data_IF_966408542748
#
_entry.id   IF_966408542748
#
_cell.length_a   1.000
_cell.length_b   1.000
_cell.length_c   1.000
_cell.angle_alpha   90.00
_cell.angle_beta   90.00
_cell.angle_gamma   90.00
#
_symmetry.space_group_name_H-M   'P 1'
#
loop_
_entity.id
_entity.type
_entity.pdbx_description
1 polymer ?
#
# COMPACT_ATOMS: atom_id res chain seq x y z
N UNK A 1 35.93 -25.86 -29.83
CA UNK A 1 35.30 -26.44 -31.20
C UNK A 1 35.72 -27.44 -31.87
N UNK A 2 37.14 -27.18 -31.94
CA UNK A 2 38.19 -28.18 -33.06
C UNK A 2 37.87 -29.53 -32.18
N UNK A 3 38.02 -29.84 -31.36
CA UNK A 3 38.21 -31.07 -30.42
C UNK A 3 36.56 -31.87 -30.40
N UNK A 4 35.32 -31.07 -30.50
CA UNK A 4 34.13 -31.45 -30.46
C UNK A 4 33.57 -31.81 -32.02
N UNK A 5 34.53 -31.87 -32.88
CA UNK A 5 34.20 -31.55 -34.64
C UNK A 5 33.58 -30.35 -35.04
N UNK A 6 33.33 -29.29 -34.76
CA UNK A 6 32.57 -28.25 -35.21
C UNK A 6 33.41 -27.44 -35.69
N UNK A 7 34.62 -27.32 -36.06
CA UNK A 7 35.66 -26.34 -36.54
C UNK A 7 36.33 -25.73 -36.27
N UNK A 8 37.08 -24.66 -36.61
CA UNK A 8 37.96 -23.81 -35.81
C UNK A 8 36.92 -22.58 -36.59
N UNK A 9 36.29 -22.07 -37.88
CA UNK A 9 35.74 -21.28 -38.10
C UNK A 9 34.45 -20.70 -37.49
N UNK A 10 34.07 -22.23 -36.86
CA UNK A 10 32.60 -21.79 -36.12
C UNK A 10 32.88 -21.02 -34.33
N UNK A 11 34.01 -21.63 -34.60
CA UNK A 11 34.44 -21.20 -32.86
C UNK A 11 35.20 -19.49 -33.22
N UNK A 12 36.06 -19.04 -33.79
CA UNK A 12 35.96 -17.58 -34.12
C UNK A 12 34.93 -17.05 -34.14
N UNK A 13 34.03 -17.16 -35.06
CA UNK A 13 32.44 -16.45 -35.35
C UNK A 13 31.67 -16.44 -34.04
N UNK A 14 31.14 -17.43 -33.34
CA UNK A 14 30.50 -17.35 -31.65
C UNK A 14 31.51 -16.30 -31.05
N UNK A 15 32.49 -16.42 -30.75
CA UNK A 15 33.51 -15.64 -29.64
C UNK A 15 33.45 -14.70 -30.14
N UNK A 16 33.47 -13.61 -31.54
CA UNK A 16 33.02 -12.67 -31.85
C UNK A 16 31.95 -12.21 -31.76
N UNK A 17 30.72 -12.85 -31.33
CA UNK A 17 29.67 -12.68 -30.94
C UNK A 17 29.64 -12.39 -29.52
N UNK A 18 30.23 -13.41 -29.28
CA UNK A 18 30.18 -13.84 -26.92
C UNK A 18 30.87 -12.47 -26.24
N UNK A 19 32.03 -12.18 -27.04
CA UNK A 19 32.90 -11.00 -26.69
C UNK A 19 31.99 -9.64 -26.20
N UNK A 20 31.54 -8.93 -27.35
CA UNK A 20 30.57 -8.11 -27.24
C UNK A 20 29.36 -7.74 -26.44
N UNK A 21 29.03 -9.18 -26.61
CA UNK A 21 27.50 -9.55 -25.78
C UNK A 21 27.89 -9.77 -24.40
N UNK A 22 28.95 -9.77 -24.36
CA UNK A 22 29.34 -10.16 -22.84
C UNK A 22 29.02 -8.76 -21.57
N UNK A 23 29.89 -7.75 -22.46
CA UNK A 23 29.69 -6.16 -21.82
C UNK A 23 28.61 -5.77 -21.25
N UNK A 24 27.18 -6.35 -21.85
CA UNK A 24 26.01 -5.87 -21.10
C UNK A 24 25.19 -7.47 -21.07
N UNK A 25 25.97 -8.21 -20.77
CA UNK A 25 25.21 -9.66 -20.15
C UNK A 25 25.06 -9.54 -18.42
N UNK A 26 23.76 -10.45 -18.40
CA UNK A 26 23.17 -9.76 -17.11
C UNK A 26 22.67 -11.06 -16.48
N UNK A 27 22.94 -11.06 -15.08
CA UNK A 27 22.97 -11.97 -14.26
C UNK A 27 21.41 -13.07 -14.18
N UNK A 28 21.50 -14.12 -14.83
CA UNK A 28 20.02 -14.75 -14.68
C UNK A 28 19.57 -15.20 -13.63
N UNK A 29 20.22 -15.43 -12.69
CA UNK A 29 19.76 -15.58 -11.41
C UNK A 29 19.22 -14.35 -10.19
N UNK A 30 19.95 -13.38 -10.42
CA UNK A 30 19.21 -11.96 -10.06
C UNK A 30 18.18 -11.51 -10.96
N UNK A 31 18.36 -11.46 -11.89
CA UNK A 31 17.15 -11.71 -12.87
C UNK A 31 15.72 -11.90 -12.62
N UNK A 32 15.94 -13.61 -12.57
CA UNK A 32 14.75 -14.24 -11.81
C UNK A 32 14.42 -13.75 -10.64
N UNK A 33 15.11 -13.70 -9.95
CA UNK A 33 14.53 -12.95 -8.37
C UNK A 33 13.63 -12.33 -8.54
N UNK A 34 13.83 -11.28 -8.75
CA UNK A 34 13.02 -9.90 -8.77
C UNK A 34 12.32 -9.92 -10.03
N UNK A 35 12.54 -10.59 -10.97
CA UNK A 35 11.20 -11.19 -12.24
C UNK A 35 9.77 -11.43 -11.62
N UNK A 36 10.23 -12.50 -10.84
CA UNK A 36 9.52 -13.61 -10.32
C UNK A 36 8.63 -12.37 -9.19
N UNK A 37 9.12 -11.49 -8.17
CA UNK A 37 8.58 -10.59 -7.30
C UNK A 37 7.59 -9.75 -7.97
N UNK A 38 8.35 -9.38 -9.62
CA UNK A 38 7.40 -8.31 -9.79
C UNK A 38 6.15 -8.85 -10.70
N UNK A 39 6.28 -10.03 -10.88
CA UNK A 39 5.41 -10.99 -11.79
C UNK A 39 4.05 -11.17 -10.68
N UNK A 40 4.37 -11.44 -9.34
CA UNK A 40 3.25 -11.73 -7.91
C UNK A 40 2.74 -10.35 -7.69
N UNK A 41 3.86 -9.48 -7.80
CA UNK A 41 2.93 -7.79 -7.25
C UNK A 41 2.12 -7.65 -8.87
N UNK A 42 2.16 -7.56 -9.93
CA UNK A 42 0.96 -7.81 -11.29
C UNK A 42 -0.25 -8.14 -11.24
N UNK A 43 0.29 -9.96 -10.86
CA UNK A 43 -0.62 -10.49 -10.02
C UNK A 43 -1.97 -10.31 -9.15
N UNK A 44 -0.81 -10.18 -8.14
CA UNK A 44 -2.00 -9.58 -6.96
C UNK A 44 -2.86 -8.16 -7.15
N UNK A 45 -2.42 -7.08 -8.42
CA UNK A 45 -2.78 -6.10 -8.93
C UNK A 45 -3.85 -6.02 -9.73
N UNK A 46 -4.00 -7.30 -10.47
CA UNK A 46 -4.93 -7.65 -10.97
C UNK A 46 -6.26 -8.39 -11.04
N UNK A 47 -5.55 -9.56 -9.63
CA UNK A 47 -6.71 -10.47 -9.33
C UNK A 47 -7.32 -10.03 -7.70
N UNK A 48 -6.74 -9.14 -6.94
CA UNK A 48 -6.92 -8.22 -5.41
C UNK A 48 -6.74 -6.84 -5.66
N UNK A 49 -6.80 -6.19 -6.48
CA UNK A 49 -6.99 -4.83 -6.78
C UNK A 49 -6.52 -4.04 -5.30
N UNK A 50 -7.95 -4.08 -4.34
CA UNK A 50 -8.08 -3.65 -4.02
C UNK A 50 -7.28 -3.55 -2.71
N UNK A 51 -7.22 -5.29 -2.19
CA UNK A 51 -6.43 -4.96 -1.21
C UNK A 51 -4.52 -5.25 -1.45
N UNK A 52 -4.53 -5.41 -2.52
CA UNK A 52 -3.12 -4.91 -3.66
C UNK A 52 -2.59 -2.95 -3.27
N UNK A 53 -3.73 -2.65 -3.44
CA UNK A 53 -3.66 -0.89 -3.17
C UNK A 53 -3.76 -0.62 -1.34
N UNK A 54 -4.01 -1.17 -0.59
CA UNK A 54 -4.24 -1.20 0.97
C UNK A 54 -3.22 -1.21 1.39
N UNK A 55 -2.38 -2.71 1.07
CA UNK A 55 -0.95 -2.71 0.89
C UNK A 55 -0.15 -1.93 1.21
N UNK A 56 0.17 -1.57 -0.43
CA UNK A 56 0.55 -0.02 -0.74
C UNK A 56 0.42 0.86 -0.26
N UNK A 57 -1.02 1.54 0.17
CA UNK A 57 -0.87 2.77 0.63
C UNK A 57 -0.03 2.71 2.20
N UNK A 58 -0.77 1.46 2.86
CA UNK A 58 -0.17 1.15 4.35
C UNK A 58 1.41 1.32 4.41
N UNK A 59 1.93 0.59 3.68
CA UNK A 59 3.64 0.72 3.07
C UNK A 59 4.27 1.88 3.35
N UNK A 60 3.38 2.63 2.46
CA UNK A 60 3.98 4.30 2.58
C UNK A 60 3.42 5.32 3.15
N UNK A 61 1.96 4.97 4.50
CA UNK A 61 1.68 5.74 4.88
C UNK A 61 1.98 7.27 5.62
N UNK A 62 3.60 6.94 6.11
CA UNK A 62 4.13 7.90 6.52
C UNK A 62 4.77 9.22 5.18
N UNK A 63 4.93 8.44 4.40
CA UNK A 63 5.46 9.04 2.92
C UNK A 63 4.31 9.71 1.96
N UNK A 64 3.99 11.24 2.12
CA UNK A 64 2.99 11.55 1.78
C UNK A 64 2.81 12.02 0.21
N UNK A 65 4.24 12.12 -0.22
CA UNK A 65 3.90 12.04 -2.09
C UNK A 65 3.96 10.65 -2.42
N UNK A 66 4.37 9.35 -1.97
CA UNK A 66 4.28 8.40 -2.28
C UNK A 66 2.91 7.90 -1.95
N UNK A 67 2.22 8.52 -0.92
CA UNK A 67 1.09 8.10 -0.64
C UNK A 67 -0.23 8.63 -1.75
N UNK A 68 0.23 10.21 -1.95
CA UNK A 68 -0.31 10.82 -3.29
C UNK A 68 -0.75 10.06 -4.85
N UNK A 69 1.06 9.68 -5.06
CA UNK A 69 0.69 8.60 -5.77
C UNK A 69 -0.08 7.85 -6.20
N UNK A 70 -0.04 7.12 -4.95
CA UNK A 70 -0.90 5.52 -5.24
C UNK A 70 -2.67 5.59 -4.85
N UNK A 71 -2.54 7.09 -4.25
CA UNK A 71 -4.01 7.38 -4.16
C UNK A 71 -4.63 7.89 -5.71
N UNK A 72 -3.45 8.40 -6.75
CA UNK A 72 -3.67 8.82 -8.18
C UNK A 72 -4.39 7.84 -8.94
N UNK A 73 -3.34 6.42 -8.53
CA UNK A 73 -3.30 5.31 -9.10
C UNK A 73 -4.71 4.54 -8.82
N UNK A 74 -4.95 4.24 -7.55
CA UNK A 74 -6.07 4.05 -7.35
C UNK A 74 -7.65 4.61 -7.85
N UNK A 75 -7.80 5.73 -8.16
CA UNK A 75 -9.00 6.63 -8.80
C UNK A 75 -8.48 6.07 -10.45
N UNK A 76 -7.67 5.77 -11.01
CA UNK A 76 -7.18 5.52 -12.25
C UNK A 76 -7.74 4.06 -12.54
N UNK A 77 -7.51 3.33 -11.63
CA UNK A 77 -8.09 1.86 -11.42
C UNK A 77 -9.71 1.95 -10.99
N UNK A 78 -10.54 3.25 -10.79
CA UNK A 78 -11.80 2.81 -10.48
C UNK A 78 -11.97 2.30 -8.95
N UNK A 79 -11.23 2.57 -8.00
CA UNK A 79 -10.97 2.38 -6.73
C UNK A 79 -11.04 3.33 -5.83
N UNK A 80 -12.49 3.45 -5.34
CA UNK A 80 -12.27 4.86 -3.99
C UNK A 80 -11.93 4.43 -2.69
N UNK A 81 -11.15 5.58 -2.64
CA UNK A 81 -10.81 5.84 -0.95
C UNK A 81 -11.32 6.77 -0.08
N UNK A 82 -11.80 6.16 0.84
CA UNK A 82 -12.70 6.86 1.01
C UNK A 82 -12.11 7.59 2.46
N UNK A 83 -12.49 8.68 3.16
CA UNK A 83 -12.14 9.11 4.38
C UNK A 83 -11.95 8.54 5.82
N UNK A 84 -11.03 8.75 6.43
CA UNK A 84 -11.13 8.01 7.56
C UNK A 84 -12.40 8.08 8.67
N UNK A 85 -12.88 7.23 9.36
CA UNK A 85 -14.12 7.34 10.00
C UNK A 85 -13.37 7.10 11.62
N UNK A 86 -14.01 7.32 12.63
CA UNK A 86 -13.06 6.67 13.71
C UNK A 86 -14.24 5.91 14.17
N UNK A 87 -15.42 5.15 13.61
CA UNK A 87 -16.08 4.16 13.83
C UNK A 87 -15.96 2.69 13.80
N UNK A 88 -15.20 3.35 11.79
CA UNK A 88 -15.40 1.76 10.93
C UNK A 88 -13.13 1.65 10.59
N UNK A 89 -12.78 3.19 10.70
CA UNK A 89 -11.27 2.87 10.02
C UNK A 89 -10.48 2.50 11.32
N UNK A 90 -9.08 1.65 10.74
CA UNK A 90 -8.48 0.95 11.46
C UNK A 90 -6.88 2.06 11.43
N UNK A 91 -5.65 1.29 11.68
CA UNK A 91 -4.87 1.87 11.92
C UNK A 91 -4.19 1.85 10.36
N UNK A 92 -4.20 0.96 9.66
CA UNK A 92 -3.93 1.02 7.93
C UNK A 92 -4.98 1.03 7.39
N UNK A 93 -4.94 1.19 6.16
CA UNK A 93 -5.58 1.43 4.98
C UNK A 93 -6.59 -0.16 5.21
N UNK A 94 -7.91 -0.08 4.91
CA UNK A 94 -8.69 -1.31 4.77
C UNK A 94 -9.59 -1.80 3.97
N UNK A 95 -9.47 -2.83 2.76
CA UNK A 95 -10.58 -3.25 2.25
C UNK A 95 -12.14 -2.97 3.03
N UNK A 96 -12.71 -2.50 1.94
CA UNK A 96 -14.40 -2.43 2.04
C UNK A 96 -14.95 -3.36 1.40
N UNK A 97 -15.85 -4.64 1.91
CA UNK A 97 -16.83 -4.73 0.60
C UNK A 97 -17.64 -3.78 0.34
N UNK A 98 -17.36 -4.39 -1.09
CA UNK A 98 -19.08 -3.52 -2.03
C UNK A 98 -20.09 -3.60 -1.89
N UNK A 99 -21.41 -3.06 -2.06
CA UNK A 99 -22.66 -3.25 -2.30
C UNK A 99 -23.20 -3.98 -3.09
N UNK A 100 -22.17 -5.04 -3.94
CA UNK A 100 -22.53 -5.25 -4.81
C UNK A 100 -22.34 -5.20 -6.63
N UNK A 101 -21.55 -3.56 -6.49
CA UNK A 101 -20.89 -3.10 -7.55
C UNK A 101 -19.32 -3.49 -7.86
N UNK A 102 -18.59 -3.48 -9.25
CA UNK A 102 -17.40 -3.41 -9.40
C UNK A 102 -16.17 -2.95 -8.80
N UNK A 103 -16.35 -1.75 -8.15
CA UNK A 103 -15.99 -0.44 -7.53
C UNK A 103 -15.70 -1.04 -6.19
N UNK A 104 -14.21 -1.38 -6.25
CA UNK A 104 -13.34 -1.51 -5.22
C UNK A 104 -13.73 -0.53 -3.98
N UNK A 105 -13.35 -0.36 -2.82
CA UNK A 105 -13.57 0.48 -1.78
C UNK A 105 -12.44 0.50 -0.88
N UNK A 106 -11.54 1.36 -0.53
CA UNK A 106 -10.84 1.25 0.80
C UNK A 106 -10.77 2.36 1.31
N UNK A 107 -10.91 2.25 2.69
CA UNK A 107 -10.93 2.83 4.27
C UNK A 107 -9.75 3.51 4.53
N UNK A 108 -9.60 4.87 4.42
CA UNK A 108 -8.17 5.64 4.55
C UNK A 108 -8.06 5.12 6.46
N UNK A 109 -6.44 4.58 6.80
CA UNK A 109 -5.97 4.17 7.78
C UNK A 109 -6.03 5.68 8.84
N UNK A 110 -6.51 5.31 9.81
CA UNK A 110 -6.25 6.64 10.85
C UNK A 110 -4.50 6.95 11.14
N UNK A 111 -3.43 6.16 11.44
CA UNK A 111 -2.70 6.13 11.21
C UNK A 111 -1.73 7.18 10.20
N UNK A 112 -2.44 7.12 9.08
CA UNK A 112 -1.71 7.57 7.76
C UNK A 112 -1.93 9.31 7.85
N UNK A 113 -3.27 9.79 9.02
CA UNK A 113 -3.55 10.90 9.10
C UNK A 113 -2.07 12.18 9.80
N UNK A 114 -2.30 13.38 9.16
CA UNK A 114 -1.11 14.07 9.56
C UNK A 114 -0.76 14.10 11.33
N UNK A 115 0.00 14.09 11.94
CA UNK A 115 -0.39 14.06 13.50
C UNK A 115 -1.16 13.18 14.09
N UNK A 116 -1.73 12.32 13.52
CA UNK A 116 -1.86 11.28 14.49
C UNK A 116 -0.93 10.14 14.59
N UNK A 117 -0.55 9.77 15.41
CA UNK A 117 0.76 8.67 15.48
C UNK A 117 -0.39 7.13 15.85
N UNK A 118 0.61 5.97 15.67
CA UNK A 118 0.05 4.87 15.63
C UNK A 118 -0.90 4.40 17.20
N UNK A 119 0.53 4.81 18.13
CA UNK A 119 -0.23 4.38 19.49
C UNK A 119 -1.74 5.40 19.69
N UNK A 120 -2.05 6.51 19.68
CA UNK A 120 -3.05 7.44 19.52
C UNK A 120 -4.42 6.28 18.92
N UNK A 121 -4.04 6.03 17.74
CA UNK A 121 -4.68 5.08 16.80
C UNK A 121 -5.43 3.61 17.64
N UNK A 122 -4.27 3.50 18.12
CA UNK A 122 -4.45 2.21 18.74
C UNK A 122 -5.34 2.42 20.05
N UNK A 123 -4.90 3.19 20.62
CA UNK A 123 -5.74 3.62 21.75
C UNK A 123 -7.48 3.91 21.42
N UNK A 124 -7.90 4.74 20.18
CA UNK A 124 -8.81 4.70 19.78
C UNK A 124 -9.73 3.58 19.26
N UNK A 125 -9.24 2.67 18.46
CA UNK A 125 -9.54 1.20 18.47
C UNK A 125 -9.38 0.31 18.86
N UNK A 126 -9.01 0.21 20.39
CA UNK A 126 -9.43 -0.55 21.59
C UNK A 126 -10.60 -0.01 22.41
N UNK A 127 -10.73 1.51 22.35
CA UNK A 127 -11.79 2.13 22.89
C UNK A 127 -13.00 1.77 22.50
N UNK A 128 -13.00 1.50 20.92
CA UNK A 128 -14.43 1.56 20.22
C UNK A 128 -14.69 -0.54 20.17
N UNK A 129 -13.29 -1.28 20.49
CA UNK A 129 -13.59 -2.38 19.89
C UNK A 129 -13.81 -3.21 21.47
N UNK A 130 -14.13 -2.59 22.77
CA UNK A 130 -14.10 -2.47 24.08
C UNK A 130 -15.71 -2.49 23.92
N UNK A 131 -15.84 -1.30 23.51
CA UNK A 131 -17.39 -0.83 23.91
C UNK A 131 -18.24 -0.73 22.86
N UNK A 132 -18.67 -0.02 22.63
CA UNK A 132 -19.89 0.96 21.43
C UNK A 132 -18.95 1.50 20.62
N UNK A 133 -19.73 1.64 18.98
CA UNK A 133 -19.28 2.87 18.21
C UNK A 133 -19.40 4.47 19.06
N UNK A 134 -18.79 5.52 18.67
CA UNK A 134 -18.79 6.75 19.55
C UNK A 134 -20.38 7.28 18.61
N UNK A 135 -20.90 7.79 19.44
CA UNK A 135 -22.43 7.99 19.22
C UNK A 135 -22.46 9.61 18.49
N UNK A 136 -21.92 10.40 19.04
CA UNK A 136 -21.09 11.62 18.86
C UNK A 136 -19.69 11.94 18.52
N UNK A 137 -19.49 13.31 18.28
CA UNK A 137 -18.00 13.57 18.45
C UNK A 137 -17.85 14.09 20.25
N UNK A 138 -19.14 14.53 21.48
CA UNK A 138 -19.08 14.77 22.71
C UNK A 138 -18.90 13.42 23.00
N UNK A 139 -19.31 12.27 22.67
CA UNK A 139 -19.30 10.97 23.52
C UNK A 139 -17.66 10.52 23.23
N UNK A 140 -17.51 10.53 22.14
CA UNK A 140 -16.20 10.16 21.64
C UNK A 140 -14.81 11.25 22.73
N UNK A 141 -15.23 12.19 22.99
CA UNK A 141 -14.00 13.36 23.86
C UNK A 141 -14.50 13.18 25.45
N UNK A 142 -15.39 12.50 25.63
CA UNK A 142 -15.60 11.71 26.99
C UNK A 142 -15.31 10.75 27.37
N UNK A 143 -14.86 9.83 26.14
CA UNK A 143 -14.57 8.15 26.59
C UNK A 143 -12.94 8.26 26.10
N UNK A 144 -12.25 9.18 25.46
CA UNK A 144 -11.01 9.09 24.93
C UNK A 144 -10.21 9.81 26.18
N UNK A 145 -9.03 8.80 25.99
CA UNK A 145 -7.94 9.89 26.81
C UNK A 145 -7.45 11.24 26.40
N UNK A 146 -6.95 12.24 27.63
CA UNK A 146 -6.75 13.52 26.71
C UNK A 146 -5.36 13.31 26.54
N UNK A 147 -4.24 12.69 26.28
CA UNK A 147 -3.60 12.50 24.73
C UNK A 147 -4.09 12.25 23.67
N UNK A 148 -5.00 11.94 23.41
CA UNK A 148 -5.59 11.49 22.11
C UNK A 148 -6.46 12.83 21.44
N UNK A 149 -6.95 14.11 22.86
CA UNK A 149 -7.88 14.92 22.42
C UNK A 149 -6.54 16.08 22.46
N UNK A 150 -5.43 15.58 21.95
CA UNK A 150 -4.60 17.01 22.18
C UNK A 150 -4.83 18.08 21.16
N UNK A 151 -3.94 18.91 21.33
CA UNK A 151 -4.68 20.54 20.11
C UNK A 151 -3.92 20.51 19.08
N UNK A 152 -3.49 19.03 18.59
CA UNK A 152 -2.78 18.56 17.60
C UNK A 152 -3.19 17.77 16.86
N UNK A 153 -3.82 16.41 17.24
CA UNK A 153 -4.28 15.61 16.79
C UNK A 153 -5.86 15.59 16.40
N UNK A 154 -6.48 16.26 17.38
CA UNK A 154 -8.27 16.43 17.51
C UNK A 154 -8.66 17.24 16.34
N UNK A 155 -7.69 18.26 15.79
CA UNK A 155 -8.24 18.96 14.87
C UNK A 155 -7.66 18.30 12.98
N UNK A 156 -6.67 17.45 14.06
CA UNK A 156 -6.02 16.73 12.35
C UNK A 156 -6.93 15.99 12.05
N UNK A 157 -7.80 14.79 13.17
CA UNK A 157 -8.77 14.10 12.82
C UNK A 157 -10.12 14.61 12.16
N UNK A 158 -10.43 15.81 13.04
CA UNK A 158 -11.76 16.75 12.30
C UNK A 158 -11.26 16.90 10.69
N UNK A 159 -10.24 17.83 10.68
CA UNK A 159 -10.11 17.95 9.20
C UNK A 159 -10.03 17.29 8.29
N UNK A 160 -9.36 15.86 8.52
CA UNK A 160 -9.77 14.95 7.50
C UNK A 160 -10.95 13.86 7.72
N UNK A 161 -12.12 14.16 8.20
CA UNK A 161 -13.23 13.64 7.94
C UNK A 161 -13.47 12.42 8.78
N UNK A 162 -12.71 12.51 9.96
CA UNK A 162 -12.74 11.36 10.66
C UNK A 162 -14.16 11.12 11.75
N UNK A 163 -14.87 12.57 11.42
CA UNK A 163 -16.46 12.55 12.37
C UNK A 163 -17.73 12.53 11.67
N UNK A 164 -17.13 12.62 10.11
CA UNK A 164 -18.50 13.15 9.01
C UNK A 164 -19.42 12.35 9.03
N UNK A 165 -19.35 10.55 9.88
CA UNK A 165 -20.62 10.08 10.01
C UNK A 165 -22.05 10.52 10.47
#
# INVERSE_FOLDING_TARGET
>A
CVALGYGDALGTELFSVIEPFADYAFNKSHAYGYGLIAYQNAWLKVHYPVEYFCGLLTSVKDDKDKTAMYLSACKEMGIVVLVPDVNKSRADFTPVAGDGGQDGRILFGLAAIRNVGSTLVDRIVAERDAGSEFKSFEDFCRRMDPSVLSQRTLPSLIYAGAFDS
#
